data_IF_668133543511
#
_entry.id   IF_668133543511
#
_cell.length_a   1.000
_cell.length_b   1.000
_cell.length_c   1.000
_cell.angle_alpha   90.00
_cell.angle_beta   90.00
_cell.angle_gamma   90.00
#
_symmetry.space_group_name_H-M   'P 1'
#
loop_
_entity.id
_entity.type
_entity.pdbx_description
1 polymer ?
#
# COMPACT_ATOMS: atom_id res chain seq x y z
N UNK A 1 -6.03 -19.61 5.83
CA UNK A 1 -6.33 -19.78 4.68
C UNK A 1 -7.88 -18.83 5.35
N UNK A 2 -8.47 -19.66 6.74
CA UNK A 2 -9.46 -18.87 6.55
C UNK A 2 -9.57 -17.58 7.20
N UNK A 3 -8.20 -17.05 7.70
CA UNK A 3 -7.95 -15.85 8.81
C UNK A 3 -8.33 -15.28 7.51
N UNK A 4 -7.32 -15.27 6.17
CA UNK A 4 -7.52 -14.43 5.47
C UNK A 4 -8.57 -14.32 4.99
N UNK A 5 -9.68 -14.91 4.38
CA UNK A 5 -11.22 -14.92 3.87
C UNK A 5 -11.85 -14.43 4.90
N UNK A 6 -11.53 -14.21 6.47
CA UNK A 6 -12.29 -13.10 7.69
C UNK A 6 -12.08 -11.81 6.41
N UNK A 7 -10.83 -12.03 6.82
CA UNK A 7 -9.90 -9.94 6.70
C UNK A 7 -10.60 -9.79 5.41
N UNK A 8 -10.79 -10.04 4.48
CA UNK A 8 -11.32 -9.76 2.99
C UNK A 8 -12.65 -9.76 2.89
N UNK A 9 -13.51 -10.67 3.49
CA UNK A 9 -14.90 -9.51 4.02
C UNK A 9 -14.91 -8.58 4.92
N UNK A 10 -14.51 -8.71 6.18
CA UNK A 10 -14.44 -7.60 7.04
C UNK A 10 -14.32 -6.29 6.31
N UNK A 11 -13.37 -6.19 5.30
CA UNK A 11 -12.81 -5.04 4.96
C UNK A 11 -13.81 -4.68 3.25
N UNK A 12 -14.50 -5.95 2.91
CA UNK A 12 -15.30 -5.32 2.29
C UNK A 12 -16.97 -5.01 2.68
N UNK A 13 -16.80 -5.40 3.26
CA UNK A 13 -18.35 -5.01 4.00
C UNK A 13 -17.96 -3.75 4.98
N UNK A 14 -16.86 -3.22 5.34
CA UNK A 14 -16.34 -1.72 6.07
C UNK A 14 -16.38 -1.54 4.48
N UNK A 15 -16.32 -1.38 3.49
CA UNK A 15 -16.18 -0.47 2.37
C UNK A 15 -17.71 -0.09 1.93
N UNK A 16 -18.53 -1.29 2.37
CA UNK A 16 -19.70 -1.04 1.35
C UNK A 16 -20.21 -0.17 2.36
N UNK A 17 -20.12 -0.43 3.86
CA UNK A 17 -20.88 0.80 5.01
C UNK A 17 -20.29 2.24 4.45
N UNK A 18 -18.88 2.03 4.47
CA UNK A 18 -18.82 3.56 4.32
C UNK A 18 -19.17 4.29 3.03
N UNK A 19 -19.17 3.90 1.82
CA UNK A 19 -20.09 4.09 0.69
C UNK A 19 -21.36 4.52 0.78
N UNK A 20 -22.35 3.48 1.94
CA UNK A 20 -23.91 3.68 1.87
C UNK A 20 -24.06 4.86 3.31
N UNK A 21 -22.63 5.74 3.38
CA UNK A 21 -22.69 7.20 4.27
C UNK A 21 -22.54 8.41 3.66
N UNK A 22 -21.43 7.59 2.86
CA UNK A 22 -20.93 9.01 2.02
C UNK A 22 -21.60 9.34 0.24
N UNK A 23 -22.49 8.20 0.09
CA UNK A 23 -23.19 7.84 -1.49
C UNK A 23 -23.57 9.24 -1.37
N UNK A 24 -24.40 9.98 -0.84
CA UNK A 24 -25.38 11.52 -0.94
C UNK A 24 -24.24 12.58 -0.59
N UNK A 25 -22.90 12.61 0.04
CA UNK A 25 -22.07 13.56 0.18
C UNK A 25 -20.53 13.09 0.42
N UNK A 26 -20.13 13.20 -0.95
CA UNK A 26 -18.59 12.67 -0.57
C UNK A 26 -17.68 13.51 -0.39
N UNK A 27 -16.96 13.05 0.86
CA UNK A 27 -16.13 13.95 1.17
C UNK A 27 -14.37 14.39 0.46
N UNK A 28 -14.44 13.74 -0.63
CA UNK A 28 -13.69 14.32 -1.57
C UNK A 28 -14.17 15.26 -2.72
N UNK A 29 -15.36 15.17 -2.98
CA UNK A 29 -16.01 16.47 -3.57
C UNK A 29 -16.05 17.55 -2.75
N UNK A 30 -16.05 17.97 -1.22
CA UNK A 30 -15.85 18.90 -0.53
C UNK A 30 -14.32 19.29 -0.29
N UNK A 31 -13.78 18.12 -0.80
CA UNK A 31 -12.39 18.65 -0.72
C UNK A 31 -11.72 18.26 1.23
N UNK A 32 -12.05 17.57 2.29
CA UNK A 32 -11.46 16.87 2.95
C UNK A 32 -10.66 16.27 3.12
N UNK A 33 -10.88 15.20 1.99
CA UNK A 33 -10.29 14.49 1.59
C UNK A 33 -9.28 14.56 0.04
N UNK A 34 -7.86 14.19 0.07
CA UNK A 34 -7.01 14.01 -0.67
C UNK A 34 -7.00 13.14 -1.62
N UNK A 35 -6.89 12.30 -0.86
CA UNK A 35 -6.73 10.79 -1.71
C UNK A 35 -7.93 9.99 -1.01
N UNK A 36 -8.36 9.00 -1.94
CA UNK A 36 -9.23 7.44 -1.93
C UNK A 36 -8.63 7.06 -0.69
N UNK A 37 -7.44 6.57 -0.85
CA UNK A 37 -6.76 5.49 0.52
C UNK A 37 -7.74 6.26 2.12
N UNK A 38 -7.84 7.20 2.04
CA UNK A 38 -7.75 7.87 3.16
C UNK A 38 -8.98 8.06 4.15
N UNK A 39 -10.53 7.94 3.07
CA UNK A 39 -11.53 7.66 3.37
C UNK A 39 -11.88 6.91 4.95
N UNK A 40 -11.31 5.62 5.09
CA UNK A 40 -11.57 5.10 5.73
C UNK A 40 -11.40 5.17 7.28
N UNK A 41 -9.68 6.21 7.64
CA UNK A 41 -9.30 6.82 8.58
C UNK A 41 -10.46 8.06 8.64
N UNK A 42 -10.82 8.55 7.78
CA UNK A 42 -11.76 10.16 7.80
C UNK A 42 -13.07 9.53 8.15
N UNK A 43 -13.40 8.14 7.72
CA UNK A 43 -14.98 7.37 8.84
C UNK A 43 -15.16 7.39 10.14
N UNK A 44 -13.59 6.97 10.25
CA UNK A 44 -13.33 6.81 11.74
C UNK A 44 -13.57 7.98 12.79
N UNK A 45 -12.74 8.88 12.01
CA UNK A 45 -12.78 9.94 12.91
C UNK A 45 -14.27 11.35 12.92
N UNK A 46 -14.25 11.13 11.40
CA UNK A 46 -15.95 11.48 11.42
C UNK A 46 -17.34 11.29 12.62
N UNK A 47 -17.08 9.96 12.50
CA UNK A 47 -18.66 8.80 13.06
C UNK A 47 -18.30 8.43 13.91
N UNK A 48 -17.42 8.03 14.29
CA UNK A 48 -16.69 7.30 15.55
C UNK A 48 -16.25 7.99 16.56
N UNK A 49 -15.77 9.27 16.14
CA UNK A 49 -15.46 10.51 17.32
C UNK A 49 -15.80 10.66 18.76
N UNK A 50 -17.18 10.58 18.73
CA UNK A 50 -18.08 10.18 19.81
C UNK A 50 -18.04 9.00 20.46
N UNK A 51 -17.06 8.48 20.32
CA UNK A 51 -16.51 7.06 21.29
C UNK A 51 -14.93 7.97 21.67
N UNK A 52 -14.80 8.48 22.83
CA UNK A 52 -13.32 8.97 23.02
C UNK A 52 -12.79 7.79 23.48
N UNK A 53 -11.72 7.74 22.55
CA UNK A 53 -10.36 6.43 22.45
C UNK A 53 -10.52 5.53 21.35
N UNK A 54 -11.64 5.63 20.49
CA UNK A 54 -11.93 4.50 19.10
C UNK A 54 -10.60 5.26 18.46
N UNK A 55 -10.84 6.59 18.25
CA UNK A 55 -9.79 6.94 16.82
C UNK A 55 -8.02 6.61 17.22
N UNK A 56 -7.78 6.43 18.51
CA UNK A 56 -6.41 6.10 18.88
C UNK A 56 -6.32 4.69 18.40
N UNK A 57 -7.31 3.95 19.07
CA UNK A 57 -7.55 2.41 18.85
C UNK A 57 -7.39 1.89 17.72
N UNK A 58 -7.82 2.67 17.06
CA UNK A 58 -8.27 2.58 15.01
C UNK A 58 -6.31 2.36 14.50
N UNK A 59 -6.21 3.58 14.80
CA UNK A 59 -4.66 3.96 14.76
C UNK A 59 -3.65 3.05 15.21
N UNK A 60 -4.06 2.49 16.91
CA UNK A 60 -2.68 1.79 16.97
C UNK A 60 -2.86 0.46 15.93
N UNK A 61 -4.43 -0.19 15.94
CA UNK A 61 -4.47 -1.22 15.57
C UNK A 61 -3.79 -1.11 14.37
N UNK A 62 -3.73 -0.32 13.63
CA UNK A 62 -3.89 -0.10 11.63
C UNK A 62 -1.73 -0.29 11.84
N UNK A 63 -1.41 0.00 13.03
CA UNK A 63 0.28 0.15 13.09
C UNK A 63 0.68 -1.20 13.06
N UNK A 64 -0.14 -1.52 14.69
CA UNK A 64 0.55 -3.27 15.42
C UNK A 64 0.21 -4.04 14.15
N UNK A 65 -0.83 -4.26 12.82
CA UNK A 65 -0.90 -4.68 12.19
C UNK A 65 0.00 -4.59 10.63
N UNK A 66 -0.24 -3.61 10.56
CA UNK A 66 1.18 -3.39 9.32
C UNK A 66 2.65 -3.41 9.82
N UNK A 67 2.89 -3.39 10.88
CA UNK A 67 4.59 -3.85 11.38
C UNK A 67 4.26 -4.96 11.74
N UNK A 68 3.39 -6.13 12.03
CA UNK A 68 3.76 -7.44 12.63
C UNK A 68 3.78 -8.22 10.73
N UNK A 69 3.26 -7.50 9.86
CA UNK A 69 2.71 -8.46 8.45
C UNK A 69 4.19 -7.89 7.73
N UNK A 70 4.87 -6.61 8.23
CA UNK A 70 5.81 -6.27 7.60
C UNK A 70 7.04 -6.83 8.00
N UNK A 71 7.12 -7.15 9.43
CA UNK A 71 8.50 -7.90 9.90
C UNK A 71 8.54 -9.09 9.81
N UNK A 72 7.06 -9.83 9.19
CA UNK A 72 7.27 -10.99 8.39
C UNK A 72 7.74 -11.52 7.37
N UNK A 73 7.52 -10.53 6.57
CA UNK A 73 7.52 -10.12 4.79
C UNK A 73 9.64 -10.22 5.42
N UNK A 74 9.94 -9.41 6.11
CA UNK A 74 11.91 -8.75 6.12
C UNK A 74 11.87 -10.41 6.69
N UNK A 75 11.57 -10.76 7.71
CA UNK A 75 11.96 -12.40 7.95
C UNK A 75 12.32 -13.46 7.29
N UNK A 76 11.13 -12.81 6.28
CA UNK A 76 11.15 -14.22 5.12
C UNK A 76 11.58 -13.82 4.18
N UNK A 77 12.28 -12.85 3.02
CA UNK A 77 12.92 -12.57 2.34
C UNK A 77 14.40 -12.46 2.91
N UNK A 78 14.67 -12.54 4.26
CA UNK A 78 16.16 -12.33 4.96
C UNK A 78 16.33 -13.67 4.60
N UNK A 79 15.43 -14.89 5.10
CA UNK A 79 15.61 -16.34 5.38
C UNK A 79 15.68 -16.86 3.63
N UNK A 80 15.19 -16.27 3.04
CA UNK A 80 15.36 -16.81 1.24
C UNK A 80 16.77 -16.33 0.89
N UNK A 81 17.17 -14.73 1.13
CA UNK A 81 18.30 -14.72 0.28
C UNK A 81 18.82 -15.78 1.13
N UNK A 82 19.36 -15.78 2.58
CA UNK A 82 20.11 -16.43 3.14
C UNK A 82 20.29 -17.93 2.81
N UNK A 83 19.43 -18.57 2.38
CA UNK A 83 19.48 -19.89 1.93
C UNK A 83 19.63 -19.86 -0.03
N UNK A 84 18.78 -19.46 -0.69
CA UNK A 84 19.47 -19.28 -1.93
C UNK A 84 21.11 -18.81 -2.35
N UNK A 85 21.00 -17.64 -1.64
CA UNK A 85 22.54 -16.97 -2.64
C UNK A 85 23.68 -17.34 -1.13
N UNK A 86 22.96 -17.18 0.28
CA UNK A 86 24.40 -17.06 1.35
C UNK A 86 25.22 -18.94 1.77
N UNK A 87 24.05 -19.19 1.81
CA UNK A 87 24.42 -21.18 2.51
C UNK A 87 25.33 -22.01 1.43
N UNK A 88 25.31 -21.70 0.42
CA UNK A 88 26.25 -22.38 -0.41
C UNK A 88 27.00 -21.78 -1.06
N UNK A 89 27.35 -20.40 -0.44
CA UNK A 89 28.49 -19.65 -0.68
C UNK A 89 29.68 -19.71 -0.02
N UNK A 90 30.84 -20.12 -1.15
CA UNK A 90 32.10 -20.03 -0.19
C UNK A 90 32.86 -19.02 0.49
N UNK A 91 32.45 -17.86 0.19
CA UNK A 91 32.58 -16.71 0.92
C UNK A 91 32.16 -16.82 2.52
N UNK A 92 31.02 -17.33 2.36
CA UNK A 92 29.90 -17.62 3.99
C UNK A 92 30.85 -18.96 4.82
N UNK A 93 31.01 -19.86 3.64
CA UNK A 93 31.70 -21.04 4.83
C UNK A 93 33.04 -21.05 5.04
N UNK A 94 33.69 -19.63 4.89
CA UNK A 94 34.84 -19.30 5.23
C UNK A 94 34.70 -18.52 6.34
N UNK A 95 33.65 -18.00 6.23
CA UNK A 95 33.31 -16.99 7.55
C UNK A 95 33.00 -17.70 8.88
N UNK A 96 33.61 -16.89 10.27
CA UNK A 96 33.33 -17.17 11.50
C UNK A 96 31.78 -17.61 11.98
N UNK A 97 31.58 -18.61 12.35
CA UNK A 97 30.15 -18.79 13.07
C UNK A 97 29.57 -17.66 13.56
N UNK A 98 30.11 -16.67 14.58
CA UNK A 98 29.77 -15.64 15.16
C UNK A 98 29.67 -13.96 14.49
N UNK A 99 30.00 -14.31 12.98
CA UNK A 99 29.84 -13.10 12.14
C UNK A 99 28.29 -13.65 11.40
N UNK A 100 28.08 -14.80 11.08
CA UNK A 100 26.84 -15.36 10.27
C UNK A 100 25.55 -14.35 10.73
N UNK A 101 25.52 -14.15 12.17
CA UNK A 101 24.08 -14.08 12.54
C UNK A 101 24.05 -11.90 12.28
N UNK A 102 25.34 -11.95 12.45
CA UNK A 102 25.29 -9.77 11.66
C UNK A 102 25.10 -9.91 10.33
N UNK A 103 25.90 -10.37 9.61
CA UNK A 103 25.17 -10.51 8.32
C UNK A 103 23.88 -10.60 8.09
N UNK A 104 23.46 -11.89 8.64
CA UNK A 104 22.36 -11.57 8.66
C UNK A 104 21.03 -10.46 8.88
N UNK A 105 21.41 -9.93 10.28
CA UNK A 105 20.98 -8.98 10.84
C UNK A 105 21.24 -7.62 9.57
N UNK A 106 22.30 -7.47 9.10
CA UNK A 106 22.84 -6.44 7.80
C UNK A 106 21.74 -6.55 6.75
N UNK A 107 21.29 -7.71 6.44
CA UNK A 107 20.53 -7.97 5.45
C UNK A 107 19.07 -7.56 5.28
N UNK A 108 18.71 -8.24 6.76
CA UNK A 108 17.60 -7.64 7.36
C UNK A 108 17.28 -6.26 7.41
N UNK A 109 18.13 -5.64 7.48
CA UNK A 109 17.97 -4.04 7.92
C UNK A 109 18.16 -3.27 6.31
N UNK A 110 19.05 -3.96 5.19
CA UNK A 110 18.68 -3.47 3.70
C UNK A 110 17.78 -3.51 3.27
N UNK A 111 17.21 -4.65 3.78
CA UNK A 111 15.40 -5.08 3.03
C UNK A 111 14.72 -4.24 3.61
N UNK A 112 14.62 -4.07 5.27
CA UNK A 112 13.93 -2.79 5.56
C UNK A 112 14.00 -1.87 4.84
N UNK A 113 15.31 -1.05 4.42
CA UNK A 113 15.29 -0.05 4.27
C UNK A 113 14.93 0.48 2.86
N UNK A 114 15.27 -0.57 2.15
CA UNK A 114 14.74 -0.65 1.12
C UNK A 114 13.21 -0.66 0.10
N UNK A 115 12.51 -1.11 1.43
CA UNK A 115 10.75 -1.61 1.48
C UNK A 115 10.66 -0.03 2.19
N UNK A 116 11.12 0.68 2.79
CA UNK A 116 10.65 1.82 2.96
C UNK A 116 11.19 2.89 1.71
N UNK A 117 11.69 2.92 1.19
CA UNK A 117 11.98 3.54 -0.33
C UNK A 117 11.39 3.00 -1.16
N UNK A 118 10.97 1.83 -1.06
CA UNK A 118 9.37 1.49 -1.84
C UNK A 118 8.29 2.31 -1.79
N UNK A 119 8.06 2.03 -0.23
CA UNK A 119 6.78 2.95 0.14
C UNK A 119 6.70 4.45 -0.76
N UNK A 120 7.94 5.25 -0.02
CA UNK A 120 8.07 6.64 -0.22
C UNK A 120 7.41 6.97 -1.96
N UNK A 121 8.12 5.62 -3.19
CA UNK A 121 7.78 6.26 -4.23
C UNK A 121 6.53 5.39 -4.34
N UNK A 122 5.62 4.31 -3.84
CA UNK A 122 4.60 4.24 -3.75
C UNK A 122 3.49 5.53 -3.88
N UNK A 123 4.25 6.17 -2.73
CA UNK A 123 2.98 7.41 -2.05
C UNK A 123 2.83 8.43 -2.96
N UNK A 124 3.44 8.59 -4.32
CA UNK A 124 3.48 9.29 -5.31
C UNK A 124 2.66 8.77 -6.30
N UNK A 125 2.09 7.62 -6.20
CA UNK A 125 1.04 7.05 -7.29
C UNK A 125 -0.50 7.33 -6.79
N UNK A 126 -0.84 7.39 -7.89
CA UNK A 126 -2.99 8.17 -7.60
C UNK A 126 -3.10 6.95 -6.66
N UNK A 127 -3.66 5.30 -6.96
CA UNK A 127 -4.15 4.42 -6.20
C UNK A 127 -3.27 2.98 -5.72
N UNK A 128 -3.10 3.31 -4.67
CA UNK A 128 -2.10 2.63 -3.87
C UNK A 128 -2.29 1.24 -3.52
N UNK A 129 -3.41 0.88 -3.41
CA UNK A 129 -4.21 -0.11 -3.73
C UNK A 129 -4.14 -0.71 -4.94
N UNK A 130 -4.70 -0.38 -6.18
CA UNK A 130 -4.82 -1.00 -7.39
C UNK A 130 -3.06 -1.33 -7.70
N UNK A 131 -1.96 -0.32 -7.65
CA UNK A 131 -0.62 -0.54 -7.82
C UNK A 131 -0.15 -1.26 -7.43
N UNK A 132 -0.57 -1.48 -5.93
CA UNK A 132 0.33 -2.27 -5.30
C UNK A 132 -0.32 -4.33 -5.07
N UNK A 133 -1.30 -4.47 -5.74
CA UNK A 133 -1.77 -5.77 -6.34
C UNK A 133 -1.66 -5.85 -7.83
N UNK A 134 -1.64 -4.67 -8.32
CA UNK A 134 -1.01 -5.59 -10.15
C UNK A 134 0.77 -5.58 -9.60
N UNK A 135 1.38 -5.06 -8.91
CA UNK A 135 3.08 -5.69 -8.78
C UNK A 135 2.71 -7.08 -7.76
N UNK A 136 2.16 -7.61 -7.20
CA UNK A 136 2.11 -8.67 -6.46
C UNK A 136 1.55 -9.49 -8.17
N UNK A 137 0.05 -9.22 -8.62
CA UNK A 137 -0.17 -10.01 -9.48
C UNK A 137 1.23 -10.57 -10.60
N UNK A 138 1.75 -9.34 -11.39
CA UNK A 138 2.54 -9.29 -12.11
C UNK A 138 3.62 -10.34 -12.05
N UNK A 139 4.32 -10.51 -10.56
CA UNK A 139 5.56 -11.35 -10.02
C UNK A 139 5.21 -12.64 -9.63
N UNK A 140 4.01 -13.20 -9.21
CA UNK A 140 3.56 -13.99 -8.74
C UNK A 140 2.26 -14.72 -9.63
N UNK A 141 2.26 -14.34 -10.95
CA UNK A 141 1.29 -15.42 -11.55
C UNK A 141 2.49 -16.10 -12.46
N UNK A 142 3.56 -15.36 -12.87
CA UNK A 142 4.67 -16.39 -13.94
C UNK A 142 5.26 -17.32 -12.69
N UNK A 143 5.33 -17.23 -11.49
CA UNK A 143 5.52 -18.02 -10.50
C UNK A 143 5.01 -19.15 -10.17
N UNK A 144 3.51 -18.35 -9.86
CA UNK A 144 2.67 -19.78 -9.57
C UNK A 144 2.19 -20.58 -11.28
N UNK A 145 2.68 -20.15 -12.25
CA UNK A 145 2.46 -21.02 -13.73
C UNK A 145 3.88 -21.83 -13.54
N UNK A 146 4.95 -21.33 -13.21
CA UNK A 146 6.03 -22.39 -13.28
C UNK A 146 5.56 -23.46 -11.95
N UNK A 147 5.34 -23.30 -10.65
CA UNK A 147 4.52 -24.50 -10.12
C UNK A 147 3.71 -25.12 -10.54
N UNK A 148 2.50 -24.85 -11.43
CA UNK A 148 1.83 -25.70 -11.92
C UNK A 148 2.60 -26.45 -13.19
N UNK A 149 3.24 -25.93 -13.98
CA UNK A 149 4.09 -26.49 -14.82
C UNK A 149 4.90 -27.90 -14.00
N UNK A 150 5.73 -27.16 -12.87
CA UNK A 150 6.26 -28.46 -12.42
C UNK A 150 5.60 -29.47 -11.48
N UNK A 151 4.31 -29.30 -11.16
CA UNK A 151 3.58 -30.04 -10.63
C UNK A 151 2.62 -31.25 -11.09
N UNK A 152 2.29 -30.47 -12.64
CA UNK A 152 1.69 -31.41 -13.31
C UNK A 152 1.58 -31.91 -14.97
N UNK A 153 3.16 -31.09 -14.93
CA UNK A 153 3.94 -31.42 -16.27
C UNK A 153 5.45 -32.73 -15.73
N UNK A 154 5.07 -33.73 -15.75
CA UNK A 154 6.43 -34.13 -15.43
C UNK A 154 6.89 -34.69 -16.60
N UNK A 155 6.74 -34.20 -17.64
CA UNK A 155 8.03 -34.41 -18.96
C UNK A 155 8.51 -32.73 -19.14
N UNK A 156 8.11 -31.60 -18.41
CA UNK A 156 8.75 -30.50 -18.04
C UNK A 156 10.59 -30.51 -17.74
N UNK A 157 11.43 -29.49 -18.71
CA UNK A 157 12.86 -29.79 -18.81
C UNK A 157 13.09 -28.50 -18.10
N UNK A 158 14.23 -28.25 -17.29
CA UNK A 158 14.79 -27.25 -16.62
C UNK A 158 15.07 -25.76 -17.60
N UNK A 159 15.59 -25.99 -18.62
CA UNK A 159 15.67 -25.31 -19.94
C UNK A 159 13.91 -24.31 -20.06
N UNK A 160 13.20 -25.15 -20.80
CA UNK A 160 11.80 -24.71 -20.56
C UNK A 160 10.96 -24.09 -19.18
N UNK A 161 11.43 -24.39 -18.11
CA UNK A 161 10.94 -23.96 -16.98
C UNK A 161 11.37 -22.75 -16.98
N UNK A 162 13.05 -22.58 -17.48
CA UNK A 162 13.73 -21.22 -16.80
C UNK A 162 12.69 -20.28 -18.65
N UNK A 163 13.32 -20.69 -19.36
CA UNK A 163 12.64 -19.80 -20.78
C UNK A 163 11.24 -19.17 -20.78
N UNK A 164 10.43 -20.18 -20.30
CA UNK A 164 8.91 -19.89 -19.95
C UNK A 164 8.78 -18.95 -18.90
N UNK A 165 9.27 -19.00 -17.87
CA UNK A 165 9.16 -18.22 -16.28
C UNK A 165 9.42 -16.59 -17.29
N UNK A 166 10.79 -16.89 -17.92
CA UNK A 166 11.70 -15.84 -18.42
C UNK A 166 10.84 -14.67 -19.24
N UNK A 167 10.47 -15.78 -20.40
CA UNK A 167 9.45 -15.09 -21.28
C UNK A 167 7.92 -14.71 -20.28
N UNK A 168 7.56 -15.50 -19.78
CA UNK A 168 6.02 -14.62 -19.14
C UNK A 168 6.48 -13.79 -17.95
N UNK A 169 7.38 -13.36 -17.21
CA UNK A 169 7.91 -12.49 -16.65
C UNK A 169 8.04 -10.87 -17.62
N UNK A 170 8.80 -11.29 -18.09
CA UNK A 170 9.31 -9.95 -19.36
C UNK A 170 7.56 -9.61 -20.03
N UNK A 171 6.79 -10.70 -20.80
CA UNK A 171 5.57 -10.37 -21.08
C UNK A 171 4.63 -9.64 -19.90
N UNK A 172 4.59 -9.70 -18.89
CA UNK A 172 3.64 -9.39 -17.49
C UNK A 172 4.55 -7.74 -17.01
N UNK A 173 5.43 -7.59 -17.27
CA UNK A 173 5.93 -6.66 -16.81
C UNK A 173 5.74 -5.63 -17.82
N UNK A 174 5.86 -6.23 -19.41
CA UNK A 174 5.50 -5.39 -20.40
C UNK A 174 4.05 -4.72 -20.25
N UNK A 175 3.25 -6.11 -20.57
CA UNK A 175 2.08 -5.46 -20.30
C UNK A 175 1.35 -4.39 -19.25
N UNK A 176 1.85 -4.60 -17.41
CA UNK A 176 2.22 -3.34 -16.50
C UNK A 176 2.74 -2.65 -16.66
N UNK A 177 4.07 -2.17 -17.04
CA UNK A 177 4.36 -1.28 -17.59
C UNK A 177 3.50 0.30 -18.23
N UNK A 178 3.32 -0.93 -19.69
CA UNK A 178 2.36 -0.40 -20.39
C UNK A 178 1.11 0.26 -20.32
N UNK A 179 0.49 -0.97 -19.03
CA UNK A 179 -1.09 -0.39 -18.22
C UNK A 179 -0.85 0.84 -16.92
N UNK A 180 0.40 1.12 -16.69
CA UNK A 180 1.10 2.07 -15.84
C UNK A 180 0.95 3.57 -16.18
N UNK A 181 2.27 3.29 -17.88
CA UNK A 181 2.33 4.45 -18.92
C UNK A 181 1.02 5.29 -19.80
N UNK A 182 0.51 3.95 -20.11
CA UNK A 182 -0.51 4.38 -21.03
C UNK A 182 -2.20 3.79 -20.85
N UNK A 183 -2.28 3.23 -19.43
CA UNK A 183 -3.83 2.96 -18.89
C UNK A 183 -4.73 4.68 -18.56
N UNK A 184 -5.93 4.11 -19.18
CA UNK A 184 -6.75 5.38 -18.90
C UNK A 184 -6.90 5.08 -17.36
N UNK A 185 -7.29 6.23 -16.44
CA UNK A 185 -7.43 6.69 -15.42
C UNK A 185 -8.96 5.84 -15.60
N UNK A 186 -9.39 5.17 -14.54
CA UNK A 186 -10.64 4.30 -14.50
C UNK A 186 -11.48 5.65 -13.75
N UNK A 187 -12.83 6.20 -14.59
CA UNK A 187 -12.72 6.98 -13.89
C UNK A 187 -13.70 6.97 -12.64
N UNK A 188 -13.74 7.36 -12.07
CA UNK A 188 -14.13 7.50 -10.42
C UNK A 188 -15.97 7.90 -10.73
N UNK A 189 -16.60 7.38 -9.83
CA UNK A 189 -18.09 7.19 -9.30
C UNK A 189 -18.47 8.94 -9.62
N UNK A 190 -19.59 9.13 -10.25
CA UNK A 190 -19.95 10.32 -10.11
C UNK A 190 -20.17 10.85 -8.96
N UNK A 191 -18.95 11.61 -8.57
CA UNK A 191 -19.25 12.07 -6.26
C UNK A 191 -20.65 13.35 -6.64
N UNK A 192 -21.49 12.41 -5.76
CA UNK A 192 -22.58 13.65 -5.30
C UNK A 192 -22.57 14.46 -4.39
N UNK A 193 -22.47 15.95 -4.42
CA UNK A 193 -22.83 16.23 -3.80
C UNK A 193 -23.95 17.22 -3.19
N UNK A 194 -24.94 16.39 -3.60
CA UNK A 194 -26.69 16.80 -3.65
C UNK A 194 -26.71 17.24 -2.30
N UNK A 195 -26.78 15.92 -1.68
CA UNK A 195 -26.76 15.26 0.22
C UNK A 195 -26.25 16.37 1.10
N UNK A 196 -25.33 17.28 0.70
CA UNK A 196 -24.51 17.78 1.37
C UNK A 196 -25.16 19.16 1.73
N UNK A 197 -25.46 19.17 2.97
CA UNK A 197 -26.35 20.35 3.70
C UNK A 197 -25.55 21.78 3.59
N UNK A 198 -25.36 22.83 2.39
CA UNK A 198 -25.43 23.86 1.77
C UNK A 198 -25.57 25.15 2.99
N UNK A 199 -25.47 24.85 4.32
CA UNK A 199 -25.83 25.53 5.93
C UNK A 199 -24.64 25.10 6.40
N UNK A 200 -23.75 26.13 6.92
CA UNK A 200 -23.41 27.74 6.96
C UNK A 200 -22.09 28.10 6.31
N UNK A 201 -21.70 29.54 6.07
CA UNK A 201 -20.38 30.32 6.29
C UNK A 201 -20.35 29.24 7.83
N UNK A 202 -18.60 28.80 7.73
CA UNK A 202 -18.35 28.15 9.11
C UNK A 202 -18.32 29.73 10.00
N UNK A 203 -19.54 29.70 11.09
CA UNK A 203 -19.66 31.08 11.64
C UNK A 203 -17.86 31.33 12.42
N UNK A 204 -17.49 32.25 12.27
CA UNK A 204 -15.95 32.80 13.23
C UNK A 204 -16.33 32.92 14.35
N UNK A 205 -17.09 32.75 15.11
CA UNK A 205 -17.35 32.99 16.69
C UNK A 205 -17.09 31.76 17.87
N UNK A 206 -16.55 30.61 16.97
CA UNK A 206 -16.04 29.55 18.21
C UNK A 206 -15.02 28.81 17.98
N UNK A 207 -13.99 29.17 17.03
CA UNK A 207 -12.53 28.68 16.85
C UNK A 207 -11.64 29.27 17.84
N UNK A 208 -11.18 28.13 19.08
CA UNK A 208 -10.20 28.87 19.77
C UNK A 208 -9.38 29.39 19.20
N UNK A 209 -8.24 30.01 19.15
CA UNK A 209 -7.57 31.32 19.04
C UNK A 209 -6.29 30.10 18.16
N UNK A 210 -5.71 28.88 18.35
CA UNK A 210 -4.85 27.94 18.17
C UNK A 210 -5.22 27.24 16.85
N UNK A 211 -6.68 26.74 16.86
CA UNK A 211 -6.66 26.02 15.76
C UNK A 211 -7.12 26.73 14.12
N UNK A 212 -6.78 27.91 14.30
CA UNK A 212 -7.03 29.07 13.37
C UNK A 212 -5.28 28.95 12.82
N UNK A 213 -4.55 28.84 13.64
CA UNK A 213 -3.35 29.04 13.19
C UNK A 213 -2.84 27.88 12.76
N UNK A 214 -3.13 27.09 12.73
CA UNK A 214 -2.90 25.41 12.45
C UNK A 214 -3.40 25.49 10.96
N UNK A 215 -4.64 25.71 10.92
CA UNK A 215 -4.91 25.90 9.18
C UNK A 215 -4.23 26.60 8.25
N UNK A 216 -3.84 28.35 8.56
CA UNK A 216 -3.49 29.20 8.23
C UNK A 216 -2.06 28.47 7.71
N UNK A 217 -1.52 27.75 8.80
CA UNK A 217 -0.04 26.99 8.38
C UNK A 217 -0.08 26.23 7.32
N UNK A 218 -1.58 25.48 7.23
CA UNK A 218 -1.75 23.94 6.03
C UNK A 218 -1.98 24.91 4.79
N UNK A 219 -2.83 25.47 5.07
CA UNK A 219 -2.91 26.64 3.55
C UNK A 219 -1.87 26.79 2.76
N UNK A 220 -0.89 28.13 3.96
CA UNK A 220 0.43 28.20 3.03
C UNK A 220 1.50 26.94 2.38
N UNK A 221 1.14 26.26 3.40
CA UNK A 221 2.15 25.20 2.74
C UNK A 221 1.40 24.18 1.26
N UNK A 222 0.09 24.38 1.50
CA UNK A 222 -0.26 23.66 0.22
C UNK A 222 -0.19 24.50 -1.08
N UNK A 223 -0.34 25.90 -0.60
CA UNK A 223 -0.38 27.12 -1.53
C UNK A 223 1.37 26.98 -2.22
N UNK A 224 2.09 26.85 -0.99
CA UNK A 224 3.81 26.60 -1.45
C UNK A 224 3.97 25.43 -2.50
N UNK A 225 2.87 24.61 -2.12
CA UNK A 225 3.15 22.69 -2.84
C UNK A 225 2.92 23.06 -4.64
N UNK A 226 1.62 23.44 -4.47
CA UNK A 226 0.87 23.95 -5.76
C UNK A 226 1.87 24.77 -6.99
N UNK A 227 2.61 26.27 -6.26
CA UNK A 227 3.70 26.62 -6.91
C UNK A 227 4.53 26.06 -7.09
N UNK A 228 5.00 25.46 -6.68
CA UNK A 228 6.52 24.09 -6.77
C UNK A 228 6.16 22.98 -7.96
N UNK A 229 5.13 22.87 -8.10
CA UNK A 229 4.28 21.72 -9.26
C UNK A 229 3.80 22.48 -10.87
N UNK A 230 3.92 23.81 -10.53
CA UNK A 230 3.91 24.50 -11.87
C UNK A 230 4.86 25.05 -12.55
N UNK A 231 6.35 24.74 -11.75
CA UNK A 231 7.42 25.15 -11.79
C UNK A 231 8.72 24.21 -12.63
N UNK A 232 7.56 23.27 -13.00
CA UNK A 232 8.62 21.79 -13.54
C UNK A 232 7.39 21.38 -14.63
#
# INVERSE_FOLDING_TARGET
MVANITVFCCVNFLGIAVYAVYASCDPMATGEISKPDEIVPHYVIDRLSYLQGIPGLFIASLYAGGLSSYSSQINAVTAVMWEDFFKNSQWVANMADNRKPLVNVLVSVITGLAGILAGVIASQMGGLFQVGQTILGTIHAPLLGLFILGMCCPFANKIGGIVGFSASLLFNLWVTIGAMLYGRATPFLEFSDEGCNATTPFDLTTTNPQDIRLRESKSIRIAEQTRSDSVQ
#
